data_IF_367311369276
#
_entry.id   IF_367311369276
#
_cell.length_a   1.000
_cell.length_b   1.000
_cell.length_c   1.000
_cell.angle_alpha   90.00
_cell.angle_beta   90.00
_cell.angle_gamma   90.00
#
_symmetry.space_group_name_H-M   'P 1'
#
loop_
_entity.id
_entity.type
_entity.pdbx_description
1 polymer ?
#
# COMPACT_ATOMS: atom_id res chain seq x y z
N UNK A 1 -12.50 47.87 -4.92
CA UNK A 1 -12.63 46.41 -5.27
C UNK A 1 -13.44 45.68 -4.68
N UNK A 2 -13.97 44.73 -4.91
CA UNK A 2 -15.19 44.18 -4.60
C UNK A 2 -14.74 43.33 -3.84
N UNK A 3 -15.10 43.54 -2.15
CA UNK A 3 -14.52 42.37 -0.90
C UNK A 3 -15.69 41.26 -1.02
N UNK A 4 -17.26 41.32 -1.82
CA UNK A 4 -17.68 40.20 -2.04
C UNK A 4 -17.50 38.76 -2.45
N UNK A 5 -16.62 39.16 -3.41
CA UNK A 5 -16.05 38.36 -4.16
C UNK A 5 -14.93 37.18 -2.98
N UNK A 6 -14.33 37.72 -2.38
CA UNK A 6 -13.37 37.17 -1.58
C UNK A 6 -13.98 36.70 -0.29
N UNK A 7 -15.31 36.76 0.11
CA UNK A 7 -16.35 36.19 1.04
C UNK A 7 -16.37 34.73 0.96
N UNK A 8 -16.21 34.12 -0.46
CA UNK A 8 -16.27 33.09 -0.61
C UNK A 8 -14.89 32.50 -0.74
N UNK A 9 -14.00 33.23 -1.12
CA UNK A 9 -12.46 32.49 -0.46
C UNK A 9 -12.10 32.50 0.68
N UNK A 10 -13.06 33.18 1.89
CA UNK A 10 -12.19 33.31 3.18
C UNK A 10 -12.94 32.15 4.20
N UNK A 11 -14.06 31.29 2.91
CA UNK A 11 -14.46 30.39 3.82
C UNK A 11 -13.90 29.16 3.06
N UNK A 12 -13.42 28.93 1.98
CA UNK A 12 -12.80 28.18 1.24
C UNK A 12 -11.19 28.16 1.84
N UNK A 13 -10.56 29.14 2.40
CA UNK A 13 -9.09 29.00 3.32
C UNK A 13 -10.03 28.41 4.47
N UNK A 14 -10.82 28.53 5.42
CA UNK A 14 -11.08 27.80 6.46
C UNK A 14 -11.15 26.71 6.59
N UNK A 15 -11.89 25.83 5.21
CA UNK A 15 -12.09 24.24 4.97
C UNK A 15 -11.07 23.98 4.05
N UNK A 16 -9.74 24.51 4.21
CA UNK A 16 -8.59 24.16 2.97
C UNK A 16 -8.70 23.73 1.84
N UNK A 17 -9.73 24.94 1.19
CA UNK A 17 -10.28 24.02 -0.19
C UNK A 17 -9.18 25.19 -1.43
N UNK A 18 -8.39 25.98 -0.74
CA UNK A 18 -8.07 27.01 -1.57
C UNK A 18 -7.10 26.79 -2.60
N UNK A 19 -7.12 26.90 -4.18
CA UNK A 19 -6.22 26.19 -4.85
C UNK A 19 -4.92 27.15 -4.60
N UNK A 20 -3.36 27.18 -5.06
CA UNK A 20 -2.41 27.82 -5.03
C UNK A 20 -2.91 29.23 -5.52
N UNK A 21 -3.12 29.25 -6.77
CA UNK A 21 -3.08 30.77 -7.00
C UNK A 21 -4.39 31.42 -6.57
N UNK A 22 -5.49 31.00 -5.58
CA UNK A 22 -6.44 31.10 -5.05
C UNK A 22 -6.06 31.77 -3.53
N UNK A 23 -5.16 31.24 -3.22
CA UNK A 23 -4.67 31.55 -2.15
C UNK A 23 -3.36 33.18 -1.89
N UNK A 24 -2.96 32.65 -3.22
CA UNK A 24 -2.17 34.24 -3.24
C UNK A 24 -2.78 35.30 -3.40
N UNK A 25 -4.02 35.38 -4.19
CA UNK A 25 -5.24 36.18 -4.34
C UNK A 25 -5.79 36.78 -3.12
N UNK A 26 -6.29 35.89 -2.65
CA UNK A 26 -6.42 36.11 -1.30
C UNK A 26 -5.94 36.82 -0.45
N UNK A 27 -3.89 36.44 -0.47
CA UNK A 27 -3.15 36.96 0.23
C UNK A 27 -2.90 38.17 0.05
N UNK A 28 -3.03 38.87 -1.10
CA UNK A 28 -3.34 40.38 -2.23
C UNK A 28 -4.21 40.94 -1.34
N UNK A 29 -5.49 40.56 -1.43
CA UNK A 29 -6.26 41.13 -0.77
C UNK A 29 -6.50 41.72 0.51
N UNK A 30 -5.94 40.52 1.13
CA UNK A 30 -5.81 40.46 2.58
C UNK A 30 -4.58 41.75 3.06
N UNK A 31 -3.55 41.64 2.45
CA UNK A 31 -2.81 42.81 2.72
C UNK A 31 -3.32 44.42 2.39
N UNK A 32 -4.18 44.20 1.62
CA UNK A 32 -5.08 45.77 1.33
C UNK A 32 -6.47 45.81 1.87
N UNK A 33 -6.99 44.95 2.57
CA UNK A 33 -8.31 45.23 2.84
C UNK A 33 -8.56 44.76 4.52
N UNK A 34 -8.47 45.86 5.36
CA UNK A 34 -9.29 46.10 6.86
C UNK A 34 -10.05 45.26 6.87
N UNK A 35 -11.98 45.29 6.28
CA UNK A 35 -12.87 44.79 6.75
C UNK A 35 -12.81 43.29 6.54
N UNK A 36 -11.71 42.63 4.79
CA UNK A 36 -11.52 41.03 5.04
C UNK A 36 -10.76 41.01 5.98
N UNK A 37 -9.62 41.12 6.75
CA UNK A 37 -8.52 40.57 7.72
C UNK A 37 -9.66 40.63 9.18
N UNK A 38 -10.20 41.83 9.20
CA UNK A 38 -11.58 41.52 10.96
C UNK A 38 -12.62 40.35 10.63
N UNK A 39 -13.10 40.10 9.52
CA UNK A 39 -14.03 38.80 9.40
C UNK A 39 -13.63 37.83 9.04
N UNK A 40 -12.03 37.65 8.68
CA UNK A 40 -10.70 36.29 8.77
C UNK A 40 -10.68 36.13 10.12
N UNK A 41 -10.53 37.17 10.93
CA UNK A 41 -9.82 36.92 12.47
C UNK A 41 -11.05 36.67 13.47
N UNK A 42 -12.28 36.99 13.23
CA UNK A 42 -13.63 37.04 13.47
C UNK A 42 -13.99 34.95 13.33
N UNK A 43 -13.73 34.59 12.49
CA UNK A 43 -14.05 33.26 11.79
C UNK A 43 -13.27 32.38 12.78
N UNK A 44 -11.90 32.53 12.35
CA UNK A 44 -10.39 31.99 13.01
C UNK A 44 -10.49 31.70 14.39
N UNK A 45 -11.15 32.91 15.39
CA UNK A 45 -11.32 32.95 16.53
C UNK A 45 -12.55 32.12 17.11
N UNK A 46 -13.54 32.27 16.12
CA UNK A 46 -14.93 31.10 16.53
C UNK A 46 -14.66 29.91 16.32
N UNK A 47 -13.93 29.52 15.53
CA UNK A 47 -13.49 28.04 15.11
C UNK A 47 -12.69 27.41 16.06
N UNK A 48 -11.64 28.28 16.84
CA UNK A 48 -10.58 28.44 18.00
C UNK A 48 -11.49 27.67 19.39
N UNK A 49 -12.61 28.57 19.61
CA UNK A 49 -13.50 28.78 20.36
C UNK A 49 -14.27 27.47 20.14
N UNK A 50 -14.48 27.25 18.75
CA UNK A 50 -15.23 25.87 19.46
C UNK A 50 -14.93 24.33 19.42
N UNK A 51 -13.47 24.62 18.78
CA UNK A 51 -12.61 23.43 18.94
C UNK A 51 -12.35 23.44 20.35
N UNK A 52 -11.93 24.48 21.24
CA UNK A 52 -11.32 24.66 22.57
C UNK A 52 -12.93 23.59 23.56
N UNK A 53 -14.09 24.31 23.24
CA UNK A 53 -15.31 23.91 23.97
C UNK A 53 -16.33 23.04 23.40
N UNK A 54 -16.09 22.70 21.84
CA UNK A 54 -16.80 21.31 22.07
C UNK A 54 -16.00 19.94 21.46
N UNK A 55 -14.60 20.23 21.43
CA UNK A 55 -14.32 19.30 21.46
C UNK A 55 -14.13 17.96 22.25
N UNK A 56 -14.60 17.25 22.24
CA UNK A 56 -14.88 15.98 22.99
C UNK A 56 -16.58 16.06 24.19
N UNK A 57 -17.51 16.94 23.50
CA UNK A 57 -18.67 17.11 24.45
C UNK A 57 -19.38 16.27 23.57
N UNK A 58 -18.74 15.78 22.20
CA UNK A 58 -20.09 14.77 21.40
C UNK A 58 -19.29 13.38 21.33
N UNK A 59 -19.12 12.66 21.89
CA UNK A 59 -18.33 11.29 21.54
C UNK A 59 -18.84 10.70 19.86
N UNK A 60 -18.42 10.30 19.37
CA UNK A 60 -18.28 9.83 17.87
C UNK A 60 -19.20 8.57 18.25
N UNK A 61 -20.18 7.92 18.20
CA UNK A 61 -20.36 6.74 18.63
C UNK A 61 -19.49 5.81 17.61
N UNK A 62 -19.30 4.62 17.85
CA UNK A 62 -18.18 3.40 17.52
C UNK A 62 -19.14 3.18 15.95
N UNK A 63 -18.24 3.49 14.60
CA UNK A 63 -18.69 2.64 13.30
C UNK A 63 -19.53 3.85 12.99
N UNK A 64 -19.96 4.92 13.60
CA UNK A 64 -20.60 6.16 13.22
C UNK A 64 -20.42 6.27 11.45
N UNK A 65 -18.69 6.20 11.09
CA UNK A 65 -18.05 6.64 9.80
C UNK A 65 -18.74 5.58 8.81
N UNK A 66 -18.86 4.60 9.30
CA UNK A 66 -19.38 3.25 8.19
C UNK A 66 -20.82 3.42 7.97
N UNK A 67 -21.37 3.51 9.19
CA UNK A 67 -22.90 3.85 8.70
C UNK A 67 -23.34 5.04 7.98
N UNK A 68 -22.69 6.45 8.35
CA UNK A 68 -22.67 7.36 7.37
C UNK A 68 -22.43 6.90 5.66
N UNK A 69 -21.61 6.38 5.65
CA UNK A 69 -20.88 5.86 4.50
C UNK A 69 -21.82 5.42 3.78
N UNK A 70 -22.23 4.15 4.73
CA UNK A 70 -23.19 3.26 3.70
C UNK A 70 -24.76 3.87 4.31
N UNK A 71 -25.48 4.75 4.61
CA UNK A 71 -26.56 5.47 4.46
C UNK A 71 -26.38 6.51 3.12
N UNK A 72 -25.27 7.25 2.97
CA UNK A 72 -25.36 7.98 1.98
C UNK A 72 -25.66 7.15 0.30
N UNK A 73 -26.39 7.84 -0.14
CA UNK A 73 -27.03 7.17 -1.55
C UNK A 73 -25.51 7.28 -2.46
N UNK A 74 -25.55 6.13 -2.82
CA UNK A 74 -24.52 5.76 -3.60
C UNK A 74 -25.37 6.84 -4.52
N UNK A 75 -23.97 7.33 -5.80
CA UNK A 75 -24.26 8.63 -6.39
C UNK A 75 -24.54 7.63 -7.62
N UNK A 76 -25.69 8.15 -7.79
CA UNK A 76 -26.51 6.98 -8.87
C UNK A 76 -26.43 8.20 -10.44
N UNK A 77 -25.47 8.10 -10.64
CA UNK A 77 -25.60 8.93 -12.36
C UNK A 77 -26.56 8.49 -13.39
N UNK A 78 -27.52 8.84 -12.81
CA UNK A 78 -28.39 8.94 -13.33
C UNK A 78 -28.63 9.69 -14.72
N UNK A 79 -28.49 9.22 -15.74
CA UNK A 79 -27.93 9.90 -17.02
C UNK A 79 -29.12 10.42 -17.22
N UNK A 80 -29.28 12.24 -16.58
CA UNK A 80 -30.70 12.74 -17.06
C UNK A 80 -30.33 13.09 -18.68
N UNK A 81 -31.13 12.43 -19.10
CA UNK A 81 -31.21 13.13 -20.92
C UNK A 81 -31.41 14.30 -21.21
N UNK A 82 -30.57 15.11 -21.07
CA UNK A 82 -30.98 16.75 -21.59
C UNK A 82 -30.33 16.81 -22.66
N UNK A 83 -31.88 16.92 -23.52
CA UNK A 83 -31.72 16.40 -24.95
C UNK A 83 -30.82 18.48 -25.30
N UNK A 84 -29.62 17.88 -25.99
CA UNK A 84 -28.91 18.94 -26.49
C UNK A 84 -28.43 19.02 -28.06
N UNK A 85 -28.34 19.96 -28.49
CA UNK A 85 -28.23 19.81 -29.83
C UNK A 85 -27.08 19.22 -30.46
N UNK A 86 -27.19 18.10 -31.70
CA UNK A 86 -26.51 17.39 -32.63
C UNK A 86 -25.64 18.14 -32.98
N UNK A 87 -25.23 18.82 -32.95
CA UNK A 87 -23.38 19.94 -33.43
C UNK A 87 -22.38 20.13 -32.80
N UNK A 88 -22.42 19.44 -31.79
CA UNK A 88 -21.93 19.90 -30.76
C UNK A 88 -20.69 17.79 -30.37
N UNK A 89 -21.58 16.73 -31.41
CA UNK A 89 -21.03 15.72 -31.28
C UNK A 89 -19.67 15.18 -31.74
N UNK A 90 -19.12 16.03 -32.91
CA UNK A 90 -17.72 15.93 -33.97
C UNK A 90 -16.61 16.03 -33.28
N UNK A 91 -16.50 17.53 -32.24
CA UNK A 91 -15.71 17.25 -31.28
C UNK A 91 -15.36 16.61 -29.84
N UNK A 92 -16.16 16.47 -29.34
CA UNK A 92 -16.66 15.47 -27.88
C UNK A 92 -15.82 14.23 -28.02
N UNK A 93 -16.48 13.40 -29.15
CA UNK A 93 -16.06 11.92 -29.05
C UNK A 93 -14.39 11.80 -29.06
N UNK A 94 -13.78 12.33 -30.11
CA UNK A 94 -11.98 12.38 -29.95
C UNK A 94 -11.95 12.29 -28.69
N UNK A 95 -12.00 13.66 -28.01
CA UNK A 95 -11.42 14.05 -26.64
C UNK A 95 -12.10 13.09 -25.18
N UNK A 96 -13.22 12.50 -25.21
CA UNK A 96 -13.68 11.68 -24.56
C UNK A 96 -13.14 10.66 -24.33
N UNK A 97 -12.34 9.76 -25.81
CA UNK A 97 -12.04 8.15 -25.73
C UNK A 97 -10.46 9.08 -25.56
N UNK A 98 -9.91 9.53 -25.82
CA UNK A 98 -8.57 9.92 -25.22
C UNK A 98 -8.39 10.08 -23.85
N UNK A 99 -9.09 10.40 -23.48
CA UNK A 99 -9.51 11.21 -21.73
C UNK A 99 -9.32 9.69 -20.98
N UNK A 100 -10.57 8.82 -21.82
CA UNK A 100 -10.61 7.37 -21.54
C UNK A 100 -9.55 6.20 -21.71
N UNK A 101 -8.84 6.51 -22.76
CA UNK A 101 -7.55 5.22 -23.32
C UNK A 101 -6.30 6.11 -22.35
N UNK A 102 -6.36 7.09 -21.71
CA UNK A 102 -5.19 7.76 -21.23
C UNK A 102 -5.69 7.88 -19.82
N UNK A 103 -6.78 8.02 -19.40
CA UNK A 103 -7.07 7.44 -17.65
C UNK A 103 -6.32 5.85 -17.08
N UNK A 104 -7.36 4.80 -18.43
CA UNK A 104 -7.06 3.67 -18.54
C UNK A 104 -5.95 2.69 -18.37
N UNK A 105 -4.91 3.93 -19.37
CA UNK A 105 -3.30 3.84 -19.71
C UNK A 105 -2.93 3.84 -18.07
N UNK A 106 -3.15 5.10 -17.85
CA UNK A 106 -2.43 5.67 -16.60
C UNK A 106 -3.07 4.85 -14.88
N UNK A 107 -4.23 4.10 -15.19
CA UNK A 107 -4.31 3.35 -14.10
C UNK A 107 -3.57 1.69 -14.33
N UNK A 108 -3.83 0.96 -15.63
CA UNK A 108 -2.93 0.49 -16.00
C UNK A 108 -1.64 0.02 -15.92
N UNK A 109 -0.49 1.20 -15.99
CA UNK A 109 1.01 1.71 -16.05
C UNK A 109 1.02 1.88 -14.37
N UNK A 110 0.13 2.57 -13.56
CA UNK A 110 0.52 2.81 -12.03
C UNK A 110 -0.27 1.73 -11.03
N UNK A 111 -0.80 0.82 -11.55
CA UNK A 111 -1.35 -0.01 -11.15
C UNK A 111 -0.49 -1.53 -10.75
N UNK A 112 -0.25 -1.83 -12.46
CA UNK A 112 1.12 -2.72 -12.38
C UNK A 112 2.26 -2.26 -11.79
N UNK A 113 2.97 -1.10 -11.20
CA UNK A 113 3.66 -0.42 -10.63
C UNK A 113 3.72 -1.33 -9.31
N UNK A 114 2.30 -1.63 -8.54
CA UNK A 114 3.02 -2.25 -7.41
C UNK A 114 3.49 -3.27 -7.34
N UNK A 115 3.23 -4.17 -8.42
CA UNK A 115 3.97 -5.41 -8.13
C UNK A 115 5.05 -5.78 -8.65
N UNK A 116 5.73 -5.13 -9.62
CA UNK A 116 6.93 -4.74 -9.64
C UNK A 116 8.15 -4.60 -8.32
N UNK A 117 7.12 -3.31 -7.72
CA UNK A 117 7.85 -2.73 -6.89
C UNK A 117 8.31 -4.04 -5.12
N UNK A 118 7.61 -5.16 -5.61
CA UNK A 118 7.35 -5.82 -4.89
C UNK A 118 8.84 -6.92 -4.56
N UNK A 119 8.99 -7.16 -6.57
CA UNK A 119 10.69 -7.86 -6.11
C UNK A 119 11.91 -7.22 -5.72
N UNK A 120 11.50 -5.96 -6.06
CA UNK A 120 12.63 -4.76 -5.43
C UNK A 120 12.97 -4.68 -3.74
N UNK A 121 11.51 -4.64 -3.52
CA UNK A 121 11.50 -4.83 -1.70
C UNK A 121 12.31 -6.35 -1.49
N UNK A 122 11.76 -7.30 -1.72
CA UNK A 122 12.10 -8.22 -1.70
C UNK A 122 13.73 -8.90 -1.63
N UNK A 123 14.40 -8.52 -2.96
CA UNK A 123 15.30 -8.56 -2.98
C UNK A 123 16.47 -7.82 -2.37
N UNK A 124 15.61 -6.35 -2.02
CA UNK A 124 16.45 -5.65 -1.25
C UNK A 124 16.38 -5.79 0.39
N UNK A 125 15.50 -6.72 1.00
CA UNK A 125 15.28 -6.96 2.20
C UNK A 125 16.25 -8.39 2.56
N UNK A 126 16.28 -9.06 1.11
CA UNK A 126 17.34 -10.42 0.77
C UNK A 126 18.82 -9.75 0.99
N UNK A 127 18.99 -8.60 0.25
CA UNK A 127 20.42 -7.94 0.53
C UNK A 127 20.42 -7.27 1.51
N UNK A 128 19.70 -6.50 2.26
CA UNK A 128 20.00 -6.17 3.24
C UNK A 128 20.30 -6.76 4.60
N UNK A 129 19.62 -8.20 4.75
CA UNK A 129 19.97 -9.34 5.50
C UNK A 129 21.31 -9.77 5.75
N UNK A 130 21.43 -9.82 4.43
CA UNK A 130 23.35 -10.46 4.15
C UNK A 130 24.24 -9.17 4.75
N UNK A 131 23.60 -8.16 4.24
CA UNK A 131 24.63 -7.10 4.59
C UNK A 131 24.72 -6.46 6.27
N UNK A 132 23.80 -6.64 6.77
CA UNK A 132 23.78 -6.61 8.04
C UNK A 132 23.90 -7.34 9.34
N UNK A 133 24.29 -8.67 8.93
CA UNK A 133 24.61 -9.87 9.72
C UNK A 133 23.90 -10.01 10.47
N UNK A 134 21.90 -9.29 9.97
CA UNK A 134 21.06 -9.81 10.69
C UNK A 134 20.62 -10.54 9.92
N UNK A 135 20.61 -11.91 9.46
CA UNK A 135 19.68 -13.09 9.11
C UNK A 135 18.63 -13.16 9.91
N UNK A 136 18.73 -13.89 11.31
CA UNK A 136 17.42 -14.40 11.90
C UNK A 136 17.73 -13.45 13.03
N UNK A 137 16.18 -13.20 13.69
CA UNK A 137 16.16 -12.70 15.10
C UNK A 137 15.90 -14.13 16.32
N UNK A 138 15.98 -14.84 15.67
CA UNK A 138 15.94 -16.33 15.86
C UNK A 138 16.93 -17.40 15.46
N UNK A 139 17.94 -17.64 15.66
CA UNK A 139 18.34 -18.88 15.22
C UNK A 139 18.50 -20.00 15.90
N UNK A 140 17.78 -20.94 14.99
CA UNK A 140 17.33 -22.58 15.44
C UNK A 140 17.11 -23.08 14.11
N UNK A 141 17.91 -24.52 14.28
CA UNK A 141 17.38 -24.83 13.25
C UNK A 141 16.20 -26.34 13.62
N UNK A 142 15.36 -26.49 14.34
CA UNK A 142 14.27 -26.95 15.10
C UNK A 142 13.03 -26.18 14.42
N UNK A 143 12.86 -26.75 13.88
CA UNK A 143 11.12 -25.55 12.85
C UNK A 143 10.12 -25.37 14.78
N UNK A 144 10.23 -26.86 15.07
CA UNK A 144 9.52 -26.24 16.66
C UNK A 144 9.37 -24.75 17.03
N UNK A 145 10.71 -24.98 17.50
CA UNK A 145 11.50 -23.35 18.26
C UNK A 145 10.97 -22.24 17.18
N UNK A 146 11.42 -22.23 15.67
CA UNK A 146 10.90 -21.35 15.26
C UNK A 146 9.46 -20.93 15.27
N UNK A 147 8.99 -21.92 14.82
CA UNK A 147 7.06 -21.58 15.02
C UNK A 147 6.88 -21.11 16.17
N UNK A 148 6.75 -21.69 17.63
CA UNK A 148 6.44 -21.03 18.45
C UNK A 148 7.29 -19.76 18.99
N UNK A 149 8.35 -19.50 18.29
CA UNK A 149 9.02 -17.81 18.49
C UNK A 149 7.92 -17.08 17.16
N UNK A 150 7.35 -17.24 16.09
CA UNK A 150 6.92 -17.03 15.18
C UNK A 150 5.04 -16.79 16.00
N UNK A 151 4.60 -17.53 16.30
CA UNK A 151 3.58 -17.74 17.18
C UNK A 151 2.93 -16.51 18.03
N UNK A 152 4.45 -15.72 18.89
CA UNK A 152 4.33 -14.64 19.27
C UNK A 152 4.39 -13.09 18.99
N UNK A 153 5.18 -13.21 17.57
CA UNK A 153 5.00 -12.36 16.67
C UNK A 153 4.05 -11.56 15.91
N UNK A 154 3.41 -12.64 15.50
CA UNK A 154 2.33 -12.33 13.78
C UNK A 154 1.43 -12.87 14.55
N UNK A 155 0.28 -12.50 13.72
CA UNK A 155 -1.31 -13.10 13.73
C UNK A 155 -1.63 -14.53 13.45
N UNK A 156 -0.52 -14.86 12.66
CA UNK A 156 -0.56 -16.51 12.05
C UNK A 156 0.50 -16.96 12.44
N UNK A 157 0.29 -18.32 12.31
CA UNK A 157 1.88 -19.08 12.34
C UNK A 157 2.32 -19.55 11.42
N UNK A 158 3.56 -19.08 10.80
CA UNK A 158 3.80 -19.64 8.87
C UNK A 158 4.41 -21.09 9.24
N UNK A 159 3.81 -21.99 8.02
CA UNK A 159 4.28 -23.61 8.22
C UNK A 159 5.91 -23.45 7.67
N UNK A 160 6.67 -24.06 9.12
CA UNK A 160 8.07 -24.25 8.97
C UNK A 160 8.43 -25.72 8.47
N UNK A 161 9.11 -25.79 7.79
CA UNK A 161 9.01 -27.38 7.20
C UNK A 161 10.45 -27.37 7.22
N UNK A 162 10.97 -28.97 7.65
CA UNK A 162 12.35 -29.27 7.44
C UNK A 162 12.55 -30.27 6.21
N UNK A 163 13.47 -29.46 5.48
CA UNK A 163 14.25 -29.68 4.36
C UNK A 163 15.51 -30.19 4.13
N UNK A 164 15.78 -30.08 5.74
CA UNK A 164 17.49 -30.62 5.02
C UNK A 164 18.03 -31.97 4.87
N UNK A 165 17.13 -32.92 4.79
CA UNK A 165 17.06 -34.22 4.19
C UNK A 165 17.45 -33.68 2.20
N UNK A 166 17.13 -32.69 1.55
CA UNK A 166 16.78 -32.27 0.60
C UNK A 166 18.59 -31.19 0.63
N UNK A 167 19.17 -30.81 1.66
CA UNK A 167 20.42 -30.32 1.34
C UNK A 167 20.10 -28.94 1.94
N UNK A 168 19.18 -28.63 2.34
CA UNK A 168 18.48 -27.26 2.74
C UNK A 168 17.85 -27.07 4.28
N UNK A 169 19.19 -26.67 5.08
CA UNK A 169 19.16 -26.57 6.36
C UNK A 169 18.58 -25.17 7.02
N UNK A 170 17.39 -25.34 7.79
CA UNK A 170 16.84 -24.52 8.28
C UNK A 170 17.77 -23.62 9.43
N UNK A 171 17.85 -22.20 9.33
CA UNK A 171 18.70 -21.66 10.13
C UNK A 171 18.15 -20.37 11.15
N UNK A 172 16.98 -19.94 10.64
CA UNK A 172 16.32 -19.56 11.73
C UNK A 172 15.08 -18.87 11.06
N UNK A 173 14.61 -17.68 11.77
CA UNK A 173 13.65 -16.50 11.21
C UNK A 173 13.89 -15.18 11.95
N UNK A 174 12.86 -14.40 11.19
CA UNK A 174 12.87 -13.32 11.39
C UNK A 174 11.71 -12.17 11.09
N UNK A 175 11.50 -10.83 11.90
CA UNK A 175 10.31 -10.80 11.42
C UNK A 175 10.78 -9.34 10.53
N UNK A 176 10.02 -9.35 9.30
CA UNK A 176 10.01 -8.23 8.37
C UNK A 176 9.14 -7.59 8.04
N UNK A 177 9.07 -6.33 7.37
CA UNK A 177 8.15 -5.08 6.53
C UNK A 177 8.27 -5.00 4.78
N UNK A 178 7.28 -5.04 4.75
CA UNK A 178 7.21 -5.18 3.19
C UNK A 178 5.77 -4.36 2.60
N UNK A 179 5.68 -2.68 2.13
CA UNK A 179 4.67 -2.64 1.78
C UNK A 179 3.88 -2.34 3.27
N UNK A 180 4.15 -1.96 4.27
CA UNK A 180 3.64 -1.67 5.60
C UNK A 180 2.73 -3.17 5.96
N UNK A 181 3.36 -4.58 5.91
CA UNK A 181 2.67 -6.00 5.81
C UNK A 181 3.84 -6.42 6.30
N UNK A 182 3.54 -7.52 7.43
CA UNK A 182 3.54 -7.60 8.53
C UNK A 182 4.54 -9.10 7.91
N UNK A 183 5.53 -9.59 7.82
CA UNK A 183 5.66 -10.82 7.01
C UNK A 183 6.67 -12.20 8.06
N UNK A 184 6.63 -13.46 7.68
CA UNK A 184 7.72 -13.60 8.27
C UNK A 184 8.70 -13.93 6.91
N UNK A 185 9.90 -13.92 7.86
CA UNK A 185 11.48 -14.05 7.09
C UNK A 185 12.21 -15.40 7.55
N UNK A 186 11.39 -16.95 6.27
CA UNK A 186 11.95 -17.68 7.05
C UNK A 186 13.49 -17.93 6.59
N UNK A 187 14.59 -18.56 6.99
CA UNK A 187 16.21 -18.38 6.51
C UNK A 187 16.59 -20.12 6.48
N UNK A 188 16.80 -20.29 5.37
CA UNK A 188 17.16 -21.44 4.90
C UNK A 188 18.57 -21.35 4.55
N UNK A 189 19.92 -22.27 4.43
CA UNK A 189 20.80 -22.10 3.81
C UNK A 189 21.11 -23.46 2.75
N UNK A 190 22.02 -23.15 1.97
CA UNK A 190 22.80 -24.60 1.25
C UNK A 190 24.27 -24.56 1.28
N UNK A 191 24.85 -24.97 1.78
CA UNK A 191 26.37 -24.66 2.45
C UNK A 191 26.22 -23.31 2.38
N UNK A 192 27.31 -22.62 2.20
CA UNK A 192 27.21 -20.97 2.47
C UNK A 192 26.27 -19.93 1.79
N UNK A 193 24.98 -20.61 1.16
CA UNK A 193 24.55 -19.88 0.44
C UNK A 193 22.70 -19.07 0.96
N UNK A 194 22.54 -18.49 1.79
CA UNK A 194 21.39 -18.44 2.65
C UNK A 194 20.05 -17.89 1.68
N UNK A 195 19.39 -18.26 1.75
CA UNK A 195 17.88 -18.32 1.26
C UNK A 195 16.91 -17.99 2.40
N UNK A 196 16.13 -16.72 1.87
CA UNK A 196 15.05 -16.22 2.74
C UNK A 196 13.89 -16.22 1.86
N UNK A 197 13.22 -16.88 2.63
CA UNK A 197 11.74 -17.06 2.42
C UNK A 197 10.51 -16.46 3.20
N UNK A 198 10.14 -15.35 2.19
CA UNK A 198 9.17 -14.45 3.12
C UNK A 198 7.77 -15.41 2.80
N UNK A 199 7.14 -14.93 4.14
CA UNK A 199 5.21 -16.00 4.28
C UNK A 199 4.50 -15.00 4.87
N UNK A 200 3.59 -15.00 4.08
CA UNK A 200 1.99 -13.93 4.49
C UNK A 200 1.05 -14.20 4.43
N UNK A 201 -0.23 -14.20 4.74
CA UNK A 201 -1.56 -14.75 4.71
C UNK A 201 -2.16 -13.84 3.09
N UNK A 202 -2.58 -14.20 2.29
CA UNK A 202 -3.17 -13.76 0.84
C UNK A 202 -4.13 -13.97 1.60
N UNK A 203 -4.58 -12.44 0.55
CA UNK A 203 -5.79 -11.65 0.22
C UNK A 203 -5.87 -11.72 -1.02
N UNK A 204 -5.07 -12.09 -2.36
CA UNK A 204 -5.07 -12.40 -3.34
C UNK A 204 -3.22 -13.11 -3.71
N UNK A 205 -3.23 -13.94 -4.82
CA UNK A 205 -1.78 -13.80 -5.46
C UNK A 205 -2.06 -12.95 -6.20
N UNK A 206 -0.30 -11.85 -5.98
CA UNK A 206 -0.28 -10.67 -6.76
C UNK A 206 -0.34 -11.63 -8.66
N UNK A 207 -1.24 -10.94 -9.04
CA UNK A 207 -1.81 -12.03 -10.69
C UNK A 207 -0.87 -11.46 -11.96
N UNK A 208 -0.19 -10.38 -11.57
CA UNK A 208 0.98 -10.30 -12.42
C UNK A 208 2.50 -10.47 -12.51
N UNK A 209 2.80 -10.97 -11.30
CA UNK A 209 4.18 -11.57 -11.24
C UNK A 209 4.27 -12.45 -11.94
N UNK A 210 5.96 -12.64 -12.56
CA UNK A 210 6.73 -13.67 -12.49
C UNK A 210 6.63 -14.29 -12.12
N UNK A 211 5.74 -15.82 -12.20
CA UNK A 211 5.88 -16.77 -10.76
C UNK A 211 7.80 -17.33 -10.48
N UNK A 212 8.43 -16.82 -11.36
CA UNK A 212 10.37 -17.08 -11.81
C UNK A 212 10.72 -15.45 -12.37
N UNK A 213 11.54 -15.09 -11.78
CA UNK A 213 12.09 -13.62 -11.95
C UNK A 213 13.74 -14.22 -11.61
N UNK A 214 14.62 -14.10 -13.08
CA UNK A 214 15.96 -14.15 -12.91
C UNK A 214 16.44 -12.57 -13.51
N UNK A 215 17.37 -12.41 -12.64
CA UNK A 215 17.71 -11.14 -12.67
C UNK A 215 19.18 -10.99 -11.99
N UNK A 216 19.94 -9.89 -12.63
CA UNK A 216 21.90 -10.43 -12.82
C UNK A 216 22.40 -10.87 -11.44
N UNK A 217 22.21 -12.08 -10.49
CA UNK A 217 22.75 -12.51 -9.48
C UNK A 217 21.29 -12.78 -8.40
N UNK A 218 20.33 -12.68 -8.61
CA UNK A 218 18.86 -13.55 -7.82
C UNK A 218 18.49 -14.47 -8.89
N UNK A 219 17.32 -14.98 -7.75
CA UNK A 219 16.29 -15.86 -8.23
C UNK A 219 15.31 -15.75 -7.57
N UNK A 220 14.34 -15.57 -7.82
CA UNK A 220 13.21 -15.27 -6.75
C UNK A 220 11.93 -16.23 -7.68
N UNK A 221 11.04 -16.66 -6.84
CA UNK A 221 9.72 -17.92 -6.84
C UNK A 221 8.55 -17.37 -5.86
N UNK A 222 7.63 -17.20 -6.50
CA UNK A 222 6.14 -16.67 -5.81
C UNK A 222 5.34 -17.83 -6.03
N UNK A 223 4.84 -18.55 -5.07
CA UNK A 223 3.37 -19.27 -5.32
C UNK A 223 2.44 -18.77 -4.14
N UNK A 224 0.98 -19.49 -4.09
CA UNK A 224 0.61 -19.68 -3.15
C UNK A 224 0.21 -20.82 -2.88
N UNK A 225 -0.07 -20.95 -1.71
CA UNK A 225 -1.13 -22.80 -1.09
C UNK A 225 -1.77 -22.03 0.31
N UNK A 226 -3.13 -22.93 -0.12
CA UNK A 226 -3.88 -22.88 1.58
C UNK A 226 -4.10 -20.93 2.28
N UNK A 227 -3.90 -20.63 0.85
CA UNK A 227 -4.07 -18.60 2.02
C UNK A 227 -3.49 -18.22 1.85
N UNK A 228 -1.87 -19.00 1.97
CA UNK A 228 -0.86 -18.36 2.38
C UNK A 228 0.33 -17.83 1.00
N UNK A 229 1.05 -16.38 0.90
CA UNK A 229 2.20 -16.62 -0.22
C UNK A 229 3.43 -17.18 0.60
N UNK A 230 3.99 -16.84 -0.51
CA UNK A 230 5.45 -18.01 -0.54
C UNK A 230 6.23 -16.45 -1.53
N UNK A 231 7.15 -16.14 -1.06
CA UNK A 231 8.60 -16.25 -1.90
C UNK A 231 9.63 -16.04 -1.58
N UNK A 232 10.48 -17.39 -2.32
CA UNK A 232 11.81 -17.41 -2.17
C UNK A 232 12.43 -16.61 -2.86
N UNK A 233 13.92 -15.96 -2.56
CA UNK A 233 14.91 -15.15 -2.93
C UNK A 233 16.13 -15.17 -2.26
N UNK A 234 17.27 -16.07 -3.39
CA UNK A 234 18.43 -16.08 -2.87
C UNK A 234 18.74 -16.09 -4.65
N UNK A 235 20.60 -16.36 -4.36
CA UNK A 235 21.70 -16.81 -5.12
C UNK A 235 21.58 -17.98 -5.59
N UNK A 236 20.58 -18.52 -6.42
CA UNK A 236 20.48 -19.63 -7.17
C UNK A 236 20.13 -20.10 -8.07
N UNK A 237 21.14 -20.78 -8.70
CA UNK A 237 20.59 -21.24 -10.30
C UNK A 237 19.41 -21.81 -10.44
N UNK A 238 18.76 -21.70 -12.05
CA UNK A 238 16.57 -22.23 -11.99
C UNK A 238 16.94 -23.39 -11.82
N UNK A 239 17.48 -24.54 -11.39
CA UNK A 239 17.42 -25.51 -10.81
C UNK A 239 17.21 -25.83 -9.62
N UNK A 240 18.44 -25.03 -9.01
CA UNK A 240 18.55 -25.04 -7.44
C UNK A 240 17.19 -24.27 -6.83
N UNK A 241 16.67 -23.53 -7.46
CA UNK A 241 15.61 -22.57 -6.61
C UNK A 241 14.36 -23.97 -7.10
N UNK A 242 14.04 -24.92 -8.42
CA UNK A 242 13.12 -25.39 -8.36
C UNK A 242 13.13 -26.32 -7.52
N UNK A 243 14.17 -27.20 -7.18
CA UNK A 243 14.66 -27.95 -5.54
C UNK A 243 14.14 -27.77 -4.48
N UNK A 244 14.50 -26.85 -4.11
CA UNK A 244 14.01 -25.87 -3.56
C UNK A 244 12.32 -25.66 -2.86
N UNK A 245 12.01 -25.03 -4.32
CA UNK A 245 10.37 -24.91 -4.10
C UNK A 245 9.42 -26.66 -3.73
N UNK A 246 10.17 -27.30 -4.73
CA UNK A 246 9.48 -29.00 -4.41
C UNK A 246 10.04 -29.68 -3.57
N UNK A 247 11.10 -29.26 -2.75
CA UNK A 247 11.21 -29.99 -1.31
C UNK A 247 10.12 -29.55 -0.24
N UNK A 248 10.09 -27.71 -0.83
CA UNK A 248 9.05 -27.47 0.61
C UNK A 248 7.58 -27.87 0.42
N UNK A 249 7.16 -27.76 -1.25
CA UNK A 249 5.63 -28.08 -1.26
C UNK A 249 5.66 -29.84 -1.13
N UNK A 250 6.27 -30.14 -0.85
CA UNK A 250 6.35 -31.76 -1.15
C UNK A 250 5.94 -32.01 0.28
N UNK A 251 6.99 -31.64 1.16
CA UNK A 251 7.16 -31.93 2.93
C UNK A 251 5.50 -31.74 3.17
N UNK A 252 5.43 -32.45 4.32
CA UNK A 252 4.40 -31.74 5.16
C UNK A 252 4.39 -31.17 6.69
N UNK A 253 3.69 -30.67 7.17
CA UNK A 253 3.95 -29.42 8.14
C UNK A 253 4.56 -30.24 9.18
#
# INVERSE_FOLDING_TARGET
MHCDAFRVLLHGDLDGELSPAETVRLGEHLATCEACRRVRKRQLTLRAALKKHAAGQFAMPKGFPIRVLAALPAERVTPSLLSFPRRWFAFGTALASVAVLAGGLTYFLVMSGQDERFFDEAIAGHTRSLLADHLTDIASSDPTTVRAWFQDKLNFVPPIKDISTQGFTLVGGRLEYLYDRELAAIVYQRGATAINMFVWLAETLPKAVPQQFLDEGFSLELWAEAGINYCVVGKLDKTELAEFVRAYRNRPI
#
